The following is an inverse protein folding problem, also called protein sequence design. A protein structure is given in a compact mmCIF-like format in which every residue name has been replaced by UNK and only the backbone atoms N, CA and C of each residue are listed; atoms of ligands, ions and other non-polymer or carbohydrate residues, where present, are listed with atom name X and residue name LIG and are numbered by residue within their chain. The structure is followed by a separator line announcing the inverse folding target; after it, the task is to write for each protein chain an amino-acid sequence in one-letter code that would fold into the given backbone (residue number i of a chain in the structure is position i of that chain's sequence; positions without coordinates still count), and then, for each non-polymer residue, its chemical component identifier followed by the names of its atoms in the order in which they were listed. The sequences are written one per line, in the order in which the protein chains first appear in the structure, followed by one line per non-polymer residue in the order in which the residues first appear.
data_IF_389037573482
#
_entry.id   IF_389037573482
#
_cell.length_a   1.000
_cell.length_b   1.000
_cell.length_c   1.000
_cell.angle_alpha   90.00
_cell.angle_beta   90.00
_cell.angle_gamma   90.00
#
_symmetry.space_group_name_H-M   'P 1'
#
loop_
_entity.id
_entity.type
_entity.pdbx_description
1 polymer ?
#
# COMPACT_ATOMS: atom_id res chain seq x y z
N UNK A 1 -18.46 -42.88 -7.43
CA UNK A 1 -16.79 -42.59 -7.06
C UNK A 1 -16.62 -41.79 -8.09
N UNK A 2 -17.14 -40.75 -7.73
CA UNK A 2 -16.42 -39.05 -9.14
C UNK A 2 -15.44 -38.68 -8.20
N UNK A 3 -14.06 -38.89 -9.26
CA UNK A 3 -12.80 -38.11 -8.99
C UNK A 3 -13.26 -36.61 -9.82
N UNK A 4 -13.17 -35.70 -8.94
CA UNK A 4 -12.83 -34.60 -9.67
C UNK A 4 -11.36 -34.16 -9.68
N UNK A 5 -10.82 -34.20 -10.83
CA UNK A 5 -9.27 -33.86 -11.41
C UNK A 5 -9.75 -32.38 -11.08
N UNK A 6 -9.04 -31.56 -10.08
CA UNK A 6 -8.86 -30.39 -10.11
C UNK A 6 -7.40 -30.18 -11.23
N UNK A 7 -7.55 -29.42 -12.08
CA UNK A 7 -6.79 -28.59 -12.90
C UNK A 7 -6.09 -27.57 -12.47
N UNK A 8 -4.84 -27.19 -12.69
CA UNK A 8 -3.97 -26.46 -11.94
C UNK A 8 -4.58 -25.23 -13.35
N UNK A 9 -5.40 -23.94 -12.67
CA UNK A 9 -5.35 -22.95 -13.29
C UNK A 9 -3.75 -22.41 -13.32
N UNK A 10 -2.85 -21.97 -14.73
CA UNK A 10 -1.70 -21.23 -15.10
C UNK A 10 -2.22 -19.70 -15.32
N UNK A 11 -2.16 -19.35 -14.18
CA UNK A 11 -2.33 -17.83 -14.28
C UNK A 11 -0.54 -17.14 -15.02
N UNK A 12 -1.31 -16.73 -16.74
CA UNK A 12 -0.48 -16.39 -17.48
C UNK A 12 -0.80 -14.35 -16.62
N UNK A 13 0.36 -13.92 -16.19
CA UNK A 13 0.01 -12.71 -16.30
C UNK A 13 0.35 -12.03 -17.57
N UNK A 14 -0.67 -11.49 -17.94
CA UNK A 14 -0.41 -10.41 -19.19
C UNK A 14 0.05 -9.18 -18.05
N UNK A 15 1.87 -8.65 -18.74
CA UNK A 15 2.67 -7.96 -18.21
C UNK A 15 1.87 -6.29 -19.30
N UNK A 16 1.07 -5.64 -18.63
CA UNK A 16 0.96 -4.60 -19.37
C UNK A 16 2.10 -3.56 -19.69
N UNK A 17 2.69 -2.61 -20.57
CA UNK A 17 4.06 -2.59 -20.78
C UNK A 17 3.18 -0.84 -19.38
N UNK A 18 4.07 -0.76 -18.56
CA UNK A 18 3.39 0.63 -17.82
C UNK A 18 4.84 1.72 -18.27
N UNK A 19 4.50 2.67 -17.89
CA UNK A 19 5.36 3.95 -18.07
C UNK A 19 6.73 3.65 -17.10
N UNK A 20 7.79 2.81 -17.42
CA UNK A 20 8.76 2.30 -17.04
C UNK A 20 9.62 3.77 -16.59
N UNK A 21 10.60 4.09 -14.78
CA UNK A 21 10.72 5.21 -15.06
C UNK A 21 12.28 4.94 -15.71
N UNK A 22 12.81 6.14 -16.17
CA UNK A 22 14.18 6.15 -17.25
C UNK A 22 15.02 5.08 -16.64
N UNK A 23 15.61 3.98 -17.66
CA UNK A 23 16.26 3.46 -17.71
C UNK A 23 17.58 3.60 -17.56
N UNK A 24 17.61 4.31 -16.52
CA UNK A 24 19.13 4.72 -15.70
C UNK A 24 19.27 3.23 -14.88
N UNK A 25 19.87 2.30 -15.26
CA UNK A 25 20.42 0.86 -14.92
C UNK A 25 21.49 1.59 -13.94
N UNK A 26 22.13 1.23 -12.44
CA UNK A 26 23.57 1.50 -11.78
C UNK A 26 24.21 0.59 -12.51
N UNK A 27 25.61 1.15 -12.44
CA UNK A 27 26.49 0.12 -12.86
C UNK A 27 27.37 -1.01 -11.64
N UNK A 28 26.12 -1.12 -10.95
CA UNK A 28 26.96 -1.31 -9.54
C UNK A 28 25.59 -2.54 -9.23
N UNK A 29 26.53 -3.96 -9.28
CA UNK A 29 25.47 -4.90 -9.13
C UNK A 29 24.71 -4.76 -7.35
N UNK A 30 23.71 -5.39 -7.40
CA UNK A 30 22.63 -5.99 -6.46
C UNK A 30 23.69 -6.37 -4.87
N UNK A 31 23.75 -5.53 -3.92
CA UNK A 31 24.47 -6.60 -3.06
C UNK A 31 23.20 -7.73 -2.38
N UNK A 32 24.27 -8.14 -1.42
CA UNK A 32 23.24 -9.79 -0.69
C UNK A 32 23.81 -10.21 0.44
N UNK A 33 23.22 -10.13 0.87
CA UNK A 33 22.87 -10.74 2.48
C UNK A 33 23.80 -12.15 2.90
N UNK A 34 24.33 -12.06 4.03
CA UNK A 34 25.31 -13.24 3.78
C UNK A 34 24.60 -14.66 3.36
N UNK A 35 23.40 -15.05 3.28
CA UNK A 35 21.86 -16.08 3.05
C UNK A 35 22.25 -15.82 1.25
N UNK A 36 22.60 -15.15 0.61
CA UNK A 36 22.83 -15.09 -0.46
C UNK A 36 21.51 -14.17 -1.31
N UNK A 37 20.64 -13.77 -0.15
CA UNK A 37 19.24 -12.89 -1.01
C UNK A 37 19.56 -11.43 -1.09
N UNK A 38 18.98 -10.44 -2.46
CA UNK A 38 18.95 -9.17 -2.19
C UNK A 38 19.01 -8.83 -1.06
N UNK A 39 19.86 -7.84 -0.60
CA UNK A 39 19.91 -6.67 0.39
C UNK A 39 18.62 -5.81 -0.08
N UNK A 40 17.70 -5.83 0.21
CA UNK A 40 16.92 -4.75 0.67
C UNK A 40 17.08 -3.65 1.28
N UNK A 41 17.68 -3.75 2.44
CA UNK A 41 18.03 -2.77 3.51
C UNK A 41 18.50 -1.21 2.84
N UNK A 42 18.21 -0.28 3.53
CA UNK A 42 18.65 1.25 3.07
C UNK A 42 17.17 2.40 3.48
N UNK A 43 17.51 3.74 3.17
CA UNK A 43 16.66 4.37 2.89
C UNK A 43 16.52 4.89 1.26
N UNK A 44 15.29 4.54 1.19
CA UNK A 44 14.78 4.58 -0.39
C UNK A 44 13.95 6.06 -0.84
N UNK A 45 14.14 6.52 -1.83
CA UNK A 45 13.44 8.15 -2.00
C UNK A 45 12.27 7.79 -3.08
N UNK A 46 10.96 7.80 -2.79
CA UNK A 46 10.47 7.93 -4.07
C UNK A 46 10.89 9.04 -5.51
N UNK A 47 10.64 8.87 -6.32
CA UNK A 47 10.67 9.71 -7.71
C UNK A 47 9.76 10.82 -7.62
N UNK A 48 9.42 11.83 -7.02
CA UNK A 48 8.40 12.86 -7.08
C UNK A 48 8.67 13.12 -8.46
N UNK A 49 7.23 13.39 -8.73
CA UNK A 49 7.19 14.52 -10.48
C UNK A 49 7.24 13.32 -11.60
N UNK A 50 7.86 12.12 -11.86
CA UNK A 50 7.79 11.13 -12.94
C UNK A 50 6.76 10.82 -13.25
N UNK A 51 5.95 10.51 -12.29
CA UNK A 51 4.65 9.63 -12.52
C UNK A 51 3.29 10.43 -11.71
N UNK A 52 1.56 10.69 -11.89
CA UNK A 52 0.94 10.61 -10.97
C UNK A 52 1.03 10.37 -10.10
N UNK A 53 1.27 11.11 -8.74
CA UNK A 53 1.54 10.48 -7.73
C UNK A 53 0.65 9.79 -6.18
N UNK A 54 0.78 9.19 -5.74
CA UNK A 54 -0.34 8.64 -5.32
C UNK A 54 -1.96 8.16 -5.68
N UNK A 55 -1.20 7.49 -6.97
CA UNK A 55 -2.49 6.87 -7.89
C UNK A 55 -1.84 5.38 -8.72
N UNK A 56 -3.19 4.53 -7.94
CA UNK A 56 -3.29 2.78 -8.06
C UNK A 56 -3.67 2.87 -9.46
N UNK A 57 -4.17 3.78 -9.70
CA UNK A 57 -4.86 2.94 -11.54
C UNK A 57 -3.70 3.64 -12.42
N UNK A 58 -1.82 4.15 -12.27
CA UNK A 58 -1.21 4.69 -12.92
C UNK A 58 -0.74 3.86 -14.36
N UNK A 59 -0.91 2.38 -14.05
CA UNK A 59 -0.23 1.94 -14.84
C UNK A 59 -1.60 1.10 -15.57
N UNK A 60 -3.08 1.76 -15.61
CA UNK A 60 -3.69 1.34 -16.14
C UNK A 60 -4.36 2.09 -17.46
N UNK A 61 -4.94 1.46 -18.39
CA UNK A 61 -5.19 2.67 -19.82
C UNK A 61 -5.75 3.58 -19.24
N UNK A 62 -5.80 5.17 -19.46
CA UNK A 62 -6.67 6.09 -19.40
C UNK A 62 -6.38 6.49 -17.83
N UNK A 63 -5.68 5.67 -16.95
CA UNK A 63 -5.50 6.18 -15.09
C UNK A 63 -6.84 5.77 -14.94
N UNK A 64 -7.82 4.80 -15.19
CA UNK A 64 -9.07 4.18 -15.00
C UNK A 64 -8.90 2.97 -14.01
N UNK A 65 -9.88 3.34 -12.76
CA UNK A 65 -10.12 1.90 -12.28
C UNK A 65 -11.07 1.06 -12.78
N UNK A 66 -11.00 -0.49 -13.29
CA UNK A 66 -12.28 -1.18 -13.44
C UNK A 66 -13.45 -1.49 -12.22
N UNK A 67 -13.69 -0.41 -11.59
CA UNK A 67 -14.65 0.02 -10.45
C UNK A 67 -15.61 -1.29 -11.07
N UNK A 68 -16.60 -1.85 -10.05
CA UNK A 68 -17.88 -2.49 -10.13
C UNK A 68 -18.90 -1.16 -9.72
N UNK A 69 -20.22 -1.61 -10.13
CA UNK A 69 -21.12 0.02 -9.95
C UNK A 69 -20.90 0.39 -8.36
N UNK A 70 -20.71 -0.39 -7.03
CA UNK A 70 -20.53 -0.65 -6.16
C UNK A 70 -19.24 0.54 -5.52
N UNK A 71 -18.29 -0.12 -6.38
CA UNK A 71 -16.90 0.73 -6.69
C UNK A 71 -16.91 1.93 -6.82
N UNK A 72 -17.64 2.57 -8.03
CA UNK A 72 -17.78 3.87 -8.44
C UNK A 72 -19.00 4.73 -7.30
N UNK A 73 -19.57 4.53 -7.00
CA UNK A 73 -20.54 4.71 -6.11
C UNK A 73 -19.36 5.15 -4.76
N UNK A 74 -18.96 4.33 -4.56
CA UNK A 74 -17.56 4.45 -2.97
C UNK A 74 -16.88 5.65 -3.44
N UNK A 75 -16.19 5.65 -4.66
CA UNK A 75 -14.94 6.05 -5.33
C UNK A 75 -15.67 8.24 -5.21
N UNK A 76 -16.95 7.82 -6.23
CA UNK A 76 -17.68 9.03 -5.70
C UNK A 76 -18.20 9.83 -4.35
N UNK A 77 -18.70 9.08 -3.61
CA UNK A 77 -18.65 9.21 -2.17
C UNK A 77 -17.06 9.88 -1.18
N UNK A 78 -16.36 9.16 -1.76
CA UNK A 78 -14.96 9.51 -1.43
C UNK A 78 -14.48 11.09 -1.80
N UNK A 79 -14.43 10.94 -3.11
CA UNK A 79 -13.89 12.57 -3.96
C UNK A 79 -14.98 13.45 -3.36
N UNK A 80 -16.11 13.26 -3.45
CA UNK A 80 -17.37 14.57 -3.79
C UNK A 80 -17.91 14.74 -1.68
N UNK A 81 -17.88 13.63 -0.93
CA UNK A 81 -18.28 13.92 0.18
C UNK A 81 -17.29 13.75 1.34
N UNK A 82 -16.26 13.33 1.34
CA UNK A 82 -15.20 12.79 2.52
C UNK A 82 -14.26 13.81 2.24
N UNK A 83 -13.33 13.59 2.98
CA UNK A 83 -11.95 14.24 2.84
C UNK A 83 -10.72 13.59 3.14
N UNK A 84 -9.73 13.46 2.30
CA UNK A 84 -8.41 12.51 2.75
C UNK A 84 -8.41 11.97 4.38
N UNK A 85 -8.76 10.63 4.38
CA UNK A 85 -8.34 10.34 6.10
C UNK A 85 -6.94 10.86 6.59
N UNK A 86 -5.42 10.52 5.95
CA UNK A 86 -4.64 11.33 6.11
C UNK A 86 -4.62 12.77 6.62
N UNK A 87 -4.90 13.30 6.06
CA UNK A 87 -5.59 14.60 6.55
C UNK A 87 -5.71 15.01 7.91
N UNK A 88 -6.48 13.64 8.63
CA UNK A 88 -7.13 13.62 9.80
C UNK A 88 -5.66 12.87 10.68
N UNK A 89 -4.95 12.60 9.65
CA UNK A 89 -3.73 11.60 10.69
C UNK A 89 -4.51 10.63 10.81
N UNK A 90 -5.37 9.72 10.17
CA UNK A 90 -5.63 8.24 9.92
C UNK A 90 -4.46 7.60 9.25
N UNK A 91 -4.28 6.79 9.45
CA UNK A 91 -3.19 5.90 8.69
C UNK A 91 -3.64 5.16 7.73
N UNK A 92 -2.64 5.46 6.29
CA UNK A 92 -3.64 5.52 4.69
C UNK A 92 -3.05 3.87 5.03
N UNK A 93 -2.35 3.15 5.22
CA UNK A 93 -2.07 1.78 5.31
C UNK A 93 -1.43 1.26 3.72
N UNK A 94 -1.05 0.05 3.33
CA UNK A 94 -1.12 -0.25 1.83
C UNK A 94 -2.64 -0.38 1.27
N UNK A 95 -2.98 -0.36 -0.11
CA UNK A 95 -1.59 -0.06 -0.67
C UNK A 95 -0.93 1.56 -1.24
N UNK A 96 -1.75 2.08 -0.58
CA UNK A 96 -1.79 3.79 -0.59
C UNK A 96 -0.22 4.30 -0.28
N UNK A 97 0.64 3.60 0.88
CA UNK A 97 1.26 4.06 0.93
C UNK A 97 2.59 3.66 -0.16
N UNK A 98 2.51 2.24 -0.75
CA UNK A 98 3.50 2.04 -1.99
C UNK A 98 3.37 3.29 -3.06
N UNK A 99 1.53 3.42 -3.35
CA UNK A 99 1.43 4.60 -4.71
C UNK A 99 1.65 5.78 -4.27
N UNK A 100 1.51 6.43 -2.96
CA UNK A 100 2.46 7.58 -2.80
C UNK A 100 4.13 8.28 -2.75
N UNK A 101 4.69 6.99 -3.34
CA UNK A 101 5.78 7.46 -3.55
C UNK A 101 6.81 8.48 -2.58
N UNK A 102 6.38 8.11 -1.19
CA UNK A 102 7.10 8.52 -0.22
C UNK A 102 8.25 7.97 0.23
N UNK A 103 8.93 8.35 1.10
CA UNK A 103 10.48 7.80 1.59
C UNK A 103 10.33 6.82 2.50
N UNK A 104 10.53 5.22 2.79
CA UNK A 104 11.10 5.18 3.51
C UNK A 104 12.15 4.10 3.33
N UNK A 105 12.21 3.23 4.60
CA UNK A 105 13.48 2.50 5.07
C UNK A 105 12.69 1.13 5.34
N UNK A 106 13.84 0.25 4.72
CA UNK A 106 14.39 -1.09 4.76
C UNK A 106 14.92 -1.57 5.80
N UNK A 107 14.98 -2.16 6.71
CA UNK A 107 15.20 -3.28 7.78
C UNK A 107 15.10 -4.86 7.47
N UNK A 108 16.26 -5.26 6.89
CA UNK A 108 15.95 -6.56 6.39
C UNK A 108 16.67 -7.55 7.42
N UNK A 109 16.11 -8.27 8.04
CA UNK A 109 16.78 -9.30 9.14
C UNK A 109 15.95 -10.70 8.43
N UNK A 110 16.81 -11.54 8.91
CA UNK A 110 16.33 -13.25 8.64
C UNK A 110 14.93 -13.86 8.89
N UNK A 111 14.30 -13.58 9.55
CA UNK A 111 13.02 -13.42 9.76
C UNK A 111 12.02 -12.83 10.13
N UNK A 112 12.42 -11.60 9.66
CA UNK A 112 11.27 -10.31 9.73
C UNK A 112 11.91 -9.50 8.78
N UNK A 113 11.03 -8.60 7.89
CA UNK A 113 11.55 -7.81 7.20
C UNK A 113 10.78 -5.66 7.91
N UNK A 114 11.56 -5.25 8.42
CA UNK A 114 10.84 -3.54 8.83
C UNK A 114 10.70 -3.04 7.46
N UNK A 115 9.63 -2.36 7.31
CA UNK A 115 9.40 -1.29 6.61
C UNK A 115 9.02 -0.16 7.57
N UNK A 116 9.61 1.06 7.24
CA UNK A 116 9.59 2.22 8.47
C UNK A 116 9.12 3.58 7.39
N UNK A 117 7.79 3.77 7.35
CA UNK A 117 7.49 5.19 6.84
C UNK A 117 7.85 6.60 6.77
N UNK A 118 7.49 7.22 6.05
CA UNK A 118 7.71 9.03 6.33
C UNK A 118 6.93 9.02 7.43
N UNK A 119 5.58 9.27 7.92
CA UNK A 119 5.03 9.11 8.35
C UNK A 119 5.51 8.77 9.70
N UNK A 120 6.12 8.09 10.83
CA UNK A 120 6.41 7.25 11.45
C UNK A 120 5.73 6.18 12.01
N UNK A 121 5.09 5.23 10.60
CA UNK A 121 4.46 4.24 10.61
C UNK A 121 5.21 2.93 10.41
N UNK A 122 5.13 1.82 10.91
CA UNK A 122 6.24 0.65 10.34
C UNK A 122 5.29 -0.85 10.13
N UNK A 123 5.69 -1.34 9.37
CA UNK A 123 5.49 -2.61 9.27
C UNK A 123 6.37 -3.57 9.75
N UNK A 124 5.84 -5.00 9.95
CA UNK A 124 6.79 -5.94 10.63
C UNK A 124 6.59 -7.26 9.94
N UNK A 125 7.10 -7.79 8.61
CA UNK A 125 6.64 -8.75 8.31
C UNK A 125 7.18 -9.73 8.59
N UNK A 126 6.63 -10.81 8.74
CA UNK A 126 7.52 -12.25 9.33
C UNK A 126 7.45 -12.58 8.06
N UNK A 127 8.79 -13.73 8.03
CA UNK A 127 9.35 -14.24 6.59
C UNK A 127 9.47 -15.68 7.09
N UNK A 128 7.94 -15.81 6.87
CA UNK A 128 8.01 -17.34 6.96
C UNK A 128 7.04 -18.22 5.49
N UNK A 129 7.48 -18.90 5.03
CA UNK A 129 6.82 -19.64 3.77
C UNK A 129 6.12 -21.18 4.12
N UNK A 130 6.00 -21.13 5.42
CA UNK A 130 4.95 -22.60 5.47
C UNK A 130 4.06 -21.79 6.34
N UNK A 131 3.88 -20.44 6.86
CA UNK A 131 2.96 -19.98 7.33
C UNK A 131 1.46 -19.72 6.45
N UNK A 132 0.68 -19.43 7.21
CA UNK A 132 -0.89 -19.53 6.30
C UNK A 132 -1.64 -17.78 7.01
N UNK A 133 -2.50 -17.76 6.66
CA UNK A 133 -3.14 -16.61 6.91
C UNK A 133 -4.04 -16.89 7.97
N UNK A 134 -4.48 -15.96 9.08
CA UNK A 134 -5.60 -16.50 9.99
C UNK A 134 -6.53 -16.72 9.03
N UNK A 135 -7.45 -17.48 9.47
CA UNK A 135 -9.21 -17.93 9.00
C UNK A 135 -10.08 -16.39 8.89
N UNK A 136 -9.82 -15.79 10.33
CA UNK A 136 -10.47 -14.33 10.93
C UNK A 136 -9.37 -13.77 11.15
N UNK A 137 -8.93 -12.94 10.46
CA UNK A 137 -7.48 -11.68 10.44
C UNK A 137 -8.34 -10.35 11.23
N UNK A 138 -7.72 -10.27 12.25
CA UNK A 138 -8.43 -8.82 12.73
C UNK A 138 -7.65 -7.51 12.09
N UNK A 139 -8.65 -6.58 11.54
CA UNK A 139 -8.85 -5.95 10.22
C UNK A 139 -7.82 -4.97 10.88
N UNK A 140 -6.75 -4.61 9.96
CA UNK A 140 -5.61 -3.57 10.61
C UNK A 140 -5.78 -2.18 9.13
N UNK A 141 -5.03 -1.47 9.25
CA UNK A 141 -4.68 -0.60 8.19
C UNK A 141 -3.66 -1.05 7.02
N UNK A 142 -2.98 -2.05 7.43
CA UNK A 142 -2.08 -3.08 6.54
C UNK A 142 -2.36 -4.90 6.21
N UNK A 143 -3.12 -4.80 7.17
CA UNK A 143 -3.72 -5.98 7.13
C UNK A 143 -2.85 -7.26 8.16
N UNK A 144 -3.14 -8.39 7.72
CA UNK A 144 -2.32 -9.86 8.52
C UNK A 144 -1.43 -10.19 7.28
N UNK A 145 -0.17 -9.47 7.21
CA UNK A 145 1.04 -9.68 6.06
C UNK A 145 1.87 -10.84 6.55
N UNK A 146 2.24 -11.81 5.13
CA UNK A 146 3.20 -13.06 5.39
C UNK A 146 3.55 -12.52 3.81
N UNK A 147 5.36 -12.52 4.57
CA UNK A 147 6.37 -12.48 3.57
C UNK A 147 6.77 -14.30 3.36
N UNK A 148 7.33 -14.09 2.25
CA UNK A 148 8.10 -15.21 1.44
C UNK A 148 9.05 -14.71 0.30
N UNK A 149 10.22 -15.62 0.48
CA UNK A 149 11.33 -15.39 -0.68
C UNK A 149 10.92 -16.18 -1.72
N UNK A 150 10.37 -15.67 -3.15
CA UNK A 150 10.91 -16.34 -4.14
C UNK A 150 11.83 -15.96 -5.12
N UNK A 151 12.88 -16.56 -5.03
CA UNK A 151 13.95 -16.27 -5.82
C UNK A 151 14.50 -15.18 -4.83
N UNK A 152 14.53 -14.33 -5.62
CA UNK A 152 15.49 -12.60 -5.96
C UNK A 152 14.46 -12.05 -5.51
N UNK A 153 13.05 -12.23 -4.83
CA UNK A 153 12.09 -11.30 -5.04
C UNK A 153 11.33 -11.84 -3.46
N UNK A 154 11.09 -10.72 -2.57
CA UNK A 154 10.50 -10.75 -1.52
C UNK A 154 9.20 -10.56 -1.58
N UNK A 155 8.21 -11.53 -1.80
CA UNK A 155 6.56 -11.46 -1.93
C UNK A 155 6.06 -11.32 -0.28
N UNK A 156 5.30 -10.30 -0.47
CA UNK A 156 4.19 -9.94 0.94
C UNK A 156 2.82 -10.59 0.24
N UNK A 157 2.33 -11.10 0.82
CA UNK A 157 0.76 -11.35 1.07
C UNK A 157 -0.05 -11.28 1.85
N UNK A 158 -1.24 -9.94 1.91
CA UNK A 158 -1.75 -9.33 2.83
C UNK A 158 -2.79 -9.18 2.83
N UNK A 159 -3.96 -9.47 3.92
CA UNK A 159 -5.36 -9.49 3.54
C UNK A 159 -5.99 -9.24 5.01
N UNK A 160 -7.00 -8.74 5.34
CA UNK A 160 -7.59 -8.21 6.68
C UNK A 160 -7.53 -7.13 6.52
N UNK A 161 -8.01 -6.19 6.02
CA UNK A 161 -7.83 -4.71 5.82
C UNK A 161 -9.50 -3.63 6.46
N UNK A 162 -9.06 -3.18 7.26
CA UNK A 162 -10.11 -2.14 7.81
C UNK A 162 -10.75 -1.64 6.11
N UNK A 163 -12.40 -1.63 6.53
CA UNK A 163 -12.65 -0.77 5.38
C UNK A 163 -12.68 0.17 5.37
N UNK A 164 -13.05 0.55 6.87
CA UNK A 164 -13.68 1.72 7.20
C UNK A 164 -12.77 2.96 6.75
N UNK A 165 -12.66 4.74 7.18
CA UNK A 165 -11.89 5.58 7.22
C UNK A 165 -10.36 5.47 6.17
N UNK A 166 -10.21 5.07 5.60
CA UNK A 166 -9.06 4.58 4.29
C UNK A 166 -9.72 4.74 3.08
N UNK A 167 -8.42 5.23 2.33
CA UNK A 167 -8.35 5.22 0.72
C UNK A 167 -7.46 4.25 0.27
N UNK A 168 -7.35 3.59 -0.95
CA UNK A 168 -6.74 2.87 -1.59
C UNK A 168 -5.32 3.74 -1.92
N UNK A 169 -5.42 5.00 -2.52
CA UNK A 169 -4.51 5.82 -3.03
C UNK A 169 -5.52 7.75 -2.97
N UNK A 170 -4.52 8.60 -2.71
CA UNK A 170 -4.31 10.03 -2.90
C UNK A 170 -5.78 10.60 -4.06
N UNK A 171 -6.35 9.48 -4.21
CA UNK A 171 -7.37 10.17 -5.96
C UNK A 171 -8.88 9.46 -4.55
N UNK A 172 -8.79 9.25 -3.71
CA UNK A 172 -10.05 8.65 -3.39
C UNK A 172 -10.51 7.15 -3.75
N UNK A 173 -9.82 6.26 -4.39
CA UNK A 173 -9.51 5.07 -4.54
C UNK A 173 -9.96 4.15 -3.72
N UNK A 174 -11.33 3.24 -3.24
CA UNK A 174 -11.94 2.80 -2.51
C UNK A 174 -11.33 1.37 -2.54
N UNK A 175 -11.48 0.64 -1.54
CA UNK A 175 -11.54 -0.92 -0.81
C UNK A 175 -12.58 -1.18 0.11
N UNK A 176 -12.69 -2.72 0.03
CA UNK A 176 -13.66 -2.79 1.05
C UNK A 176 -12.83 -4.00 1.52
N UNK A 177 -13.49 -4.44 2.63
CA UNK A 177 -12.85 -5.91 3.69
C UNK A 177 -12.31 -7.31 3.05
N UNK A 178 -12.75 -7.54 1.55
CA UNK A 178 -12.67 -8.21 0.78
C UNK A 178 -11.04 -7.49 0.03
N UNK A 179 -10.52 -6.61 0.46
CA UNK A 179 -9.31 -6.17 -0.18
C UNK A 179 -8.18 -7.37 -0.45
N UNK A 180 -7.34 -7.83 -1.06
CA UNK A 180 -6.42 -8.98 -0.91
C UNK A 180 -4.96 -8.17 -1.55
N UNK A 181 -3.72 -7.99 -1.36
CA UNK A 181 -2.95 -7.17 -1.90
C UNK A 181 -1.61 -8.29 -1.77
N UNK A 182 -1.34 -7.95 -2.89
CA UNK A 182 0.08 -8.79 -3.42
C UNK A 182 1.01 -7.80 -3.36
N UNK A 183 2.53 -7.66 -3.05
CA UNK A 183 3.69 -7.46 -3.26
C UNK A 183 4.77 -8.14 -3.76
N UNK A 184 5.87 -7.85 -4.94
CA UNK A 184 6.44 -7.79 -5.17
C UNK A 184 7.40 -7.40 -5.32
N UNK A 185 8.60 -7.21 -4.22
CA UNK A 185 9.57 -6.66 -4.38
C UNK A 185 11.05 -7.18 -4.83
N UNK A 186 11.72 -6.49 -5.49
CA UNK A 186 12.81 -6.61 -5.99
C UNK A 186 13.61 -5.31 -5.84
N UNK A 187 15.46 -6.00 -6.21
CA UNK A 187 16.28 -4.78 -6.14
C UNK A 187 17.08 -5.14 -7.68
N UNK A 188 16.75 -4.89 -8.36
CA UNK A 188 17.20 -5.18 -9.68
C UNK A 188 18.51 -4.59 -10.14
N UNK A 189 19.12 -3.20 -8.96
CA UNK A 189 20.66 -2.83 -9.09
C UNK A 189 20.75 -2.52 -7.62
N UNK A 190 22.03 -2.01 -7.28
CA UNK A 190 22.50 -1.32 -6.11
C UNK A 190 21.66 0.06 -6.11
N UNK A 191 21.43 0.75 -6.93
CA UNK A 191 20.86 2.24 -6.81
C UNK A 191 19.08 2.62 -6.47
N UNK A 192 18.28 1.22 -7.20
CA UNK A 192 17.18 0.68 -7.13
C UNK A 192 16.36 0.20 -6.60
N UNK A 193 15.30 0.03 -5.66
CA UNK A 193 14.13 -0.98 -5.26
C UNK A 193 13.02 -0.45 -6.12
N UNK A 194 12.62 -1.95 -6.61
CA UNK A 194 10.88 -2.02 -7.22
C UNK A 194 10.16 -2.64 -6.61
N UNK A 195 8.84 -2.11 -6.71
CA UNK A 195 7.31 -3.54 -5.92
C UNK A 195 6.11 -3.40 -7.34
N UNK A 196 6.08 -4.65 -7.66
CA UNK A 196 4.66 -4.77 -8.38
C UNK A 196 3.55 -4.97 -6.99
N UNK A 197 2.86 -4.28 -7.25
CA UNK A 197 1.73 -4.45 -6.10
C UNK A 197 0.35 -5.12 -6.99
N UNK A 198 0.07 -6.24 -6.99
CA UNK A 198 -1.29 -6.57 -7.00
C UNK A 198 -2.52 -6.54 -6.07
N UNK A 199 -3.57 -5.86 -6.57
CA UNK A 199 -4.81 -5.70 -5.95
C UNK A 199 -5.98 -6.60 -6.77
N UNK A 200 -6.42 -6.94 -5.43
CA UNK A 200 -8.11 -7.92 -5.65
C UNK A 200 -9.15 -7.29 -5.00
N UNK A 201 -10.19 -6.94 -5.00
CA UNK A 201 -11.11 -6.57 -4.37
C UNK A 201 -12.41 -6.81 -5.42
N UNK A 202 -13.18 -8.19 -5.31
CA UNK A 202 -14.10 -8.13 -5.92
C UNK A 202 -15.33 -7.80 -5.90
N UNK A 203 -15.63 -6.91 -4.70
CA UNK A 203 -16.83 -5.89 -4.17
C UNK A 203 -16.71 -4.82 -4.86
N UNK A 204 -15.39 -4.61 -5.49
CA UNK A 204 -15.60 -2.52 -5.56
C UNK A 204 -14.64 -2.94 -7.16
N UNK A 205 -13.65 -3.93 -7.23
CA UNK A 205 -13.23 -4.00 -8.50
C UNK A 205 -13.55 -4.74 -9.69
N UNK A 206 -13.82 -5.28 -10.89
CA UNK A 206 -14.63 -6.26 -11.51
C UNK A 206 -13.24 -7.13 -12.13
N UNK A 207 -12.31 -6.76 -11.90
CA UNK A 207 -11.07 -7.70 -11.85
C UNK A 207 -9.63 -7.27 -11.16
N UNK A 208 -8.88 -8.03 -11.23
CA UNK A 208 -7.67 -7.86 -10.71
C UNK A 208 -6.79 -6.85 -11.23
N UNK A 209 -6.06 -6.27 -11.14
CA UNK A 209 -5.34 -4.74 -11.80
C UNK A 209 -3.70 -5.04 -10.94
N UNK A 210 -2.66 -4.68 -11.50
CA UNK A 210 -1.32 -4.35 -10.55
C UNK A 210 -0.62 -2.86 -11.19
N UNK A 211 -0.15 -2.39 -10.40
CA UNK A 211 0.66 -0.84 -10.28
C UNK A 211 2.25 -1.33 -9.75
N UNK A 212 2.98 -0.60 -10.43
CA UNK A 212 4.31 -0.55 -10.12
C UNK A 212 5.00 0.88 -9.34
N UNK A 213 6.30 0.62 -8.84
CA UNK A 213 6.81 1.54 -8.51
C UNK A 213 8.39 1.22 -8.11
N UNK A 214 8.90 2.65 -8.69
CA UNK A 214 10.33 2.59 -8.50
C UNK A 214 10.98 3.23 -7.19
N UNK A 215 12.02 3.17 -6.55
CA UNK A 215 12.09 4.13 -5.32
C UNK A 215 13.98 4.03 -5.92
N UNK A 216 14.46 5.10 -5.60
CA UNK A 216 15.91 5.69 -5.43
C UNK A 216 16.85 5.20 -3.94
N UNK A 217 17.92 4.47 -4.33
CA UNK A 217 18.57 4.76 -2.60
C UNK A 217 19.17 6.00 -2.14
N UNK A 218 18.66 6.54 -1.18
CA UNK A 218 19.24 7.53 -0.82
C UNK A 218 20.88 7.49 -0.08
N UNK A 219 21.16 8.69 -0.36
CA UNK A 219 22.86 9.04 0.45
C UNK A 219 22.79 8.59 1.43
N UNK A 220 23.81 8.29 2.00
CA UNK A 220 24.55 8.11 3.51
C UNK A 220 24.42 8.17 4.54
N UNK A 221 24.03 9.79 4.28
CA UNK A 221 23.31 10.94 4.73
C UNK A 221 22.01 11.20 5.26
N UNK A 222 21.13 11.03 4.30
CA UNK A 222 19.93 10.66 4.07
C UNK A 222 19.50 9.45 5.22
N UNK A 223 18.00 10.06 6.10
CA UNK A 223 17.66 9.24 6.89
C UNK A 223 15.91 9.37 7.11
N UNK A 224 15.50 9.00 7.77
CA UNK A 224 13.86 8.97 7.98
C UNK A 224 14.21 10.05 9.58
N UNK A 225 13.05 10.91 9.45
CA UNK A 225 12.78 12.11 10.39
C UNK A 225 12.23 11.33 11.19
N UNK A 226 11.67 11.73 12.42
CA UNK A 226 10.62 11.49 13.24
C UNK A 226 9.84 12.80 12.46
N UNK A 227 8.48 12.51 12.61
CA UNK A 227 6.99 13.10 12.30
C UNK A 227 6.47 12.81 13.11
N UNK A 228 5.61 13.85 13.15
CA UNK A 228 4.36 13.55 14.07
C UNK A 228 3.23 14.58 13.60
N UNK A 229 2.00 13.74 12.90
CA UNK A 229 1.19 14.03 12.12
C UNK A 229 -0.10 15.24 12.34
N UNK A 230 -0.11 14.78 14.35
CA UNK A 230 -0.86 15.54 14.86
C UNK A 230 0.01 17.14 15.36
N UNK A 231 1.25 17.20 14.96
CA UNK A 231 1.94 18.72 15.64
C UNK A 231 2.05 19.31 14.58
N UNK A 232 1.06 21.17 14.61
CA UNK A 232 1.25 21.64 13.44
C UNK A 232 0.20 21.57 12.42
N UNK A 233 -0.86 20.56 13.07
CA UNK A 233 -1.72 20.22 11.59
C UNK A 233 -2.93 21.71 12.17
N UNK A 234 -2.79 22.80 11.43
CA UNK A 234 -3.70 23.53 12.22
C UNK A 234 -4.90 23.68 11.18
N UNK A 235 -5.21 22.80 10.01
CA UNK A 235 -6.60 22.69 9.37
C UNK A 235 -7.08 21.61 9.82
N UNK A 236 -6.61 20.91 10.99
CA UNK A 236 -7.82 19.59 11.45
C UNK A 236 -9.02 20.13 11.68
N UNK A 237 -8.62 21.39 12.72
CA UNK A 237 -10.00 21.99 12.97
C UNK A 237 -11.29 22.40 11.98
N UNK A 238 -10.64 22.60 10.81
CA UNK A 238 -11.33 23.06 9.81
C UNK A 238 -12.08 21.85 8.58
N UNK A 239 -11.39 20.81 8.86
CA UNK A 239 -11.42 20.22 7.99
C UNK A 239 -12.81 19.03 8.21
N UNK A 240 -12.86 18.83 9.22
CA UNK A 240 -14.48 18.49 9.73
C UNK A 240 -14.15 17.14 9.25
N UNK A 241 -15.49 16.31 9.81
CA UNK A 241 -15.23 14.89 9.38
C UNK A 241 -16.52 14.56 8.31
N UNK A 242 -16.61 15.02 7.27
CA UNK A 242 -17.87 14.69 6.29
C UNK A 242 -18.01 12.87 6.06
N UNK A 243 -18.97 13.02 5.67
CA UNK A 243 -20.14 11.34 5.88
C UNK A 243 -18.91 10.25 5.94
N UNK A 244 -17.55 10.36 5.15
CA UNK A 244 -16.75 9.27 5.35
C UNK A 244 -17.05 8.15 4.28
N UNK A 245 -16.55 6.92 4.34
CA UNK A 245 -15.83 6.21 2.98
C UNK A 245 -17.82 5.08 3.50
N UNK A 246 -17.71 3.99 2.04
CA UNK A 246 -19.23 3.38 2.90
C UNK A 246 -18.61 2.24 3.07
N UNK A 247 -19.53 1.91 4.40
CA UNK A 247 -19.40 0.73 4.90
C UNK A 247 -20.28 -0.95 4.36
N UNK A 248 -19.51 -1.77 5.07
CA UNK A 248 -20.35 -3.52 4.48
C UNK A 248 -21.68 -3.30 4.75
N UNK A 249 -21.80 -2.38 5.32
CA UNK A 249 -23.79 -2.76 5.16
C UNK A 249 -24.27 -1.63 4.85
N UNK A 250 -23.49 -1.27 4.00
CA UNK A 250 -24.22 0.22 3.33
C UNK A 250 -24.27 1.40 3.94
N UNK A 251 -23.84 1.31 4.96
CA UNK A 251 -23.89 2.97 5.83
C UNK A 251 -22.87 4.04 5.26
N UNK A 252 -22.78 5.41 5.53
CA UNK A 252 -21.63 6.11 5.05
C UNK A 252 -21.35 6.69 5.86
N UNK A 253 -20.28 7.17 6.34
CA UNK A 253 -19.75 8.22 7.14
C UNK A 253 -19.36 7.76 8.26
N UNK A 254 -18.54 8.64 9.24
CA UNK A 254 -17.94 8.48 10.16
C UNK A 254 -18.88 8.43 11.64
N UNK A 255 -20.06 7.78 11.44
CA UNK A 255 -21.07 8.30 12.32
C UNK A 255 -20.50 7.81 13.92
N UNK A 256 -19.99 6.97 14.24
CA UNK A 256 -19.88 6.09 15.17
C UNK A 256 -18.21 6.33 15.96
N UNK A 257 -17.31 8.01 15.00
CA UNK A 257 -16.74 8.14 15.70
C UNK A 257 -17.35 8.98 16.79
N UNK A 258 -16.63 8.88 18.11
CA UNK A 258 -16.91 10.01 18.78
C UNK A 258 -15.95 11.73 18.67
N UNK A 259 -16.61 12.70 18.96
CA UNK A 259 -16.32 13.49 18.37
C UNK A 259 -14.86 13.96 19.23
N UNK A 260 -14.25 14.67 18.52
CA UNK A 260 -12.73 15.14 19.07
C UNK A 260 -12.83 15.79 20.06
N UNK A 261 -12.10 15.62 21.17
CA UNK A 261 -11.92 16.34 22.03
C UNK A 261 -11.48 17.58 22.01
N UNK A 262 -12.27 19.40 22.45
CA UNK A 262 -12.05 20.28 22.05
C UNK A 262 -10.40 20.47 21.90
N UNK A 263 -9.98 21.15 20.90
CA UNK A 263 -8.16 21.59 21.38
C UNK A 263 -7.64 22.11 22.82
N UNK A 264 -6.60 21.81 23.14
CA UNK A 264 -6.76 22.37 24.36
C UNK A 264 -6.17 24.17 24.21
N UNK A 265 -7.02 24.45 25.35
CA UNK A 265 -6.86 26.46 24.92
C UNK A 265 -5.76 26.71 25.43
N UNK A 266 -4.57 27.25 24.18
CA UNK A 266 -3.28 27.52 24.71
C UNK A 266 -3.83 28.89 25.60
N UNK A 267 -2.49 28.91 26.79
CA UNK A 267 -2.49 29.97 27.97
C UNK A 267 -1.35 30.88 27.11
#
# INVERSE_FOLDING_TARGET
MLRLLLLPVLFTAVFGQGLTAPDVKSTKPTPRTADGRPDLSGYWKGMRGMVPGGNIAKDLPDLKLPLTPAGEDAWKHNTTATIDPESLCIIGGIPRHNASGLPFEILQGKQKVAFMYWYSYFRLIPIDAARKHSEDPDPSFFGEELGRWEKDALVIDSIGFKETQVWADENGSPHSDALHVVERWTRPDYDHIHVETLIEDAKFYTRPFTYSRTWILGKPDEELHEYSCSENNVDRDHLGFGPGPIRKDGTRGYENLAPLPPPPVRK
#
